data_IF_534131650890
#
_entry.id   IF_534131650890
#
_cell.length_a   1.000
_cell.length_b   1.000
_cell.length_c   1.000
_cell.angle_alpha   90.00
_cell.angle_beta   90.00
_cell.angle_gamma   90.00
#
_symmetry.space_group_name_H-M   'P 1'
#
loop_
_entity.id
_entity.type
_entity.pdbx_description
1 polymer ?
#
# COMPACT_ATOMS: atom_id res chain seq x y z
N UNK A 1 40.34 -36.81 -0.44
CA UNK A 1 40.56 -34.86 -0.18
C UNK A 1 39.53 -34.75 -1.37
N UNK A 2 38.33 -34.04 -0.96
CA UNK A 2 37.32 -34.09 -1.67
C UNK A 2 37.02 -31.99 -1.46
N UNK A 3 37.35 -31.33 -2.51
CA UNK A 3 37.17 -30.02 -2.22
C UNK A 3 35.61 -29.72 -2.51
N UNK A 4 34.82 -29.31 -1.49
CA UNK A 4 33.20 -28.57 -1.29
C UNK A 4 33.38 -27.26 -1.68
N UNK A 5 33.23 -26.76 -3.04
CA UNK A 5 32.73 -25.60 -3.37
C UNK A 5 31.83 -25.11 -2.84
N UNK A 6 32.09 -23.60 -2.58
CA UNK A 6 31.20 -22.86 -1.44
C UNK A 6 30.43 -21.68 -2.60
N UNK A 7 29.46 -22.26 -3.50
CA UNK A 7 28.95 -21.42 -4.01
C UNK A 7 27.04 -21.57 -3.99
N UNK A 8 27.01 -20.32 -3.36
CA UNK A 8 25.20 -19.83 -3.33
C UNK A 8 25.23 -18.84 -1.99
N UNK A 9 25.51 -17.46 -2.41
CA UNK A 9 23.70 -16.32 -2.19
C UNK A 9 24.01 -15.53 -3.24
N UNK A 10 24.50 -15.61 -4.15
CA UNK A 10 24.50 -14.68 -5.16
C UNK A 10 23.43 -14.15 -6.36
N UNK A 11 22.39 -15.72 -6.38
CA UNK A 11 21.32 -15.35 -7.59
C UNK A 11 19.90 -14.79 -6.71
N UNK A 12 19.46 -14.50 -5.99
CA UNK A 12 18.53 -13.34 -5.09
C UNK A 12 18.85 -12.32 -5.13
N UNK A 13 20.06 -11.51 -4.86
CA UNK A 13 20.12 -9.92 -5.37
C UNK A 13 19.97 -9.80 -6.82
N UNK A 14 20.34 -10.56 -7.82
CA UNK A 14 20.65 -9.96 -9.24
C UNK A 14 19.21 -10.30 -9.59
N UNK A 15 18.06 -11.16 -8.77
CA UNK A 15 16.49 -10.88 -9.21
C UNK A 15 15.76 -9.88 -9.19
N UNK A 16 15.99 -9.19 -7.77
CA UNK A 16 15.26 -7.94 -6.70
C UNK A 16 15.99 -6.64 -8.18
N UNK A 17 17.27 -6.91 -8.42
CA UNK A 17 17.48 -5.62 -9.37
C UNK A 17 17.31 -5.54 -10.40
N UNK A 18 16.40 -6.61 -11.50
CA UNK A 18 16.28 -6.43 -12.68
C UNK A 18 13.85 -6.04 -12.50
N UNK A 19 13.55 -6.33 -11.73
CA UNK A 19 12.40 -5.48 -11.28
C UNK A 19 11.75 -4.46 -11.97
N UNK A 20 10.72 -4.29 -13.20
CA UNK A 20 10.61 -2.91 -13.75
C UNK A 20 10.67 -2.23 -13.11
N UNK A 21 9.75 -2.29 -11.59
CA UNK A 21 9.32 -0.95 -10.55
C UNK A 21 11.00 -0.76 -10.24
N UNK A 22 12.47 -1.26 -9.86
CA UNK A 22 13.43 -0.96 -9.71
C UNK A 22 13.96 -0.33 -10.41
N UNK A 23 13.68 -0.90 -11.82
CA UNK A 23 14.38 0.06 -13.05
C UNK A 23 13.52 1.58 -13.08
N UNK A 24 12.38 1.65 -12.64
CA UNK A 24 11.30 2.66 -12.69
C UNK A 24 11.93 3.59 -11.84
N UNK A 25 12.36 3.33 -10.36
CA UNK A 25 12.88 4.22 -9.04
C UNK A 25 14.58 4.36 -9.49
N UNK A 26 15.34 3.87 -10.61
CA UNK A 26 16.95 4.38 -10.85
C UNK A 26 16.52 5.25 -11.74
N UNK A 27 15.99 4.94 -12.97
CA UNK A 27 15.67 5.77 -14.13
C UNK A 27 14.54 6.41 -14.73
N UNK A 28 13.53 6.18 -13.97
CA UNK A 28 12.53 6.77 -14.33
C UNK A 28 12.36 8.33 -14.21
N UNK A 29 11.71 8.62 -14.97
CA UNK A 29 11.65 10.78 -14.71
C UNK A 29 10.19 10.31 -13.45
N UNK A 30 10.63 11.76 -12.55
CA UNK A 30 10.34 12.13 -11.37
C UNK A 30 9.29 13.29 -11.58
N UNK A 31 8.00 13.10 -10.86
CA UNK A 31 7.72 14.60 -10.34
C UNK A 31 8.20 15.43 -9.91
N UNK A 32 8.40 16.87 -10.22
CA UNK A 32 9.15 18.05 -9.65
C UNK A 32 8.15 18.60 -8.66
N UNK A 33 8.50 19.18 -7.68
CA UNK A 33 8.11 20.08 -6.93
C UNK A 33 7.99 19.21 -5.14
N UNK A 34 8.74 18.30 -5.38
CA UNK A 34 8.54 17.27 -4.11
C UNK A 34 10.24 17.22 -3.50
N UNK A 35 10.03 16.67 -2.29
CA UNK A 35 11.47 17.01 -1.39
C UNK A 35 11.38 15.45 -0.39
N UNK A 36 12.17 15.14 -0.62
CA UNK A 36 12.48 13.49 0.65
C UNK A 36 12.65 14.41 2.03
N UNK A 37 11.47 14.82 2.87
CA UNK A 37 11.70 15.48 4.40
C UNK A 37 12.50 14.61 5.19
N UNK A 38 12.39 13.31 4.68
CA UNK A 38 12.86 12.23 5.88
C UNK A 38 13.33 10.60 5.56
N UNK A 39 14.55 10.39 5.86
CA UNK A 39 14.63 8.73 5.49
C UNK A 39 14.92 7.71 7.18
N UNK A 40 13.90 6.64 6.85
CA UNK A 40 14.49 6.16 8.05
C UNK A 40 13.96 5.80 9.05
N UNK A 41 13.02 7.22 9.37
CA UNK A 41 12.46 6.71 10.46
C UNK A 41 11.86 5.41 11.38
N UNK A 42 11.85 5.32 12.28
CA UNK A 42 11.68 4.38 12.85
C UNK A 42 10.20 4.57 13.41
N UNK A 43 9.17 3.31 13.31
CA UNK A 43 8.04 3.00 14.02
C UNK A 43 7.81 2.38 14.79
N UNK A 44 8.90 1.44 14.82
CA UNK A 44 9.13 0.23 15.72
C UNK A 44 10.25 -0.18 16.15
N UNK A 45 10.71 -1.11 16.70
CA UNK A 45 12.40 -1.80 16.81
C UNK A 45 12.50 -2.49 15.82
N UNK A 46 12.27 -3.70 14.48
CA UNK A 46 12.43 -4.11 13.81
C UNK A 46 13.21 -3.18 12.99
N UNK A 47 14.51 -3.77 11.87
CA UNK A 47 15.25 -3.07 10.87
C UNK A 47 14.07 -2.39 9.68
N UNK A 48 13.31 -3.08 9.76
CA UNK A 48 12.27 -3.25 8.45
C UNK A 48 11.53 -2.10 8.84
N UNK A 49 10.79 -2.34 10.17
CA UNK A 49 9.93 -0.84 10.83
C UNK A 49 10.49 0.75 10.38
N UNK A 50 10.77 1.10 9.22
CA UNK A 50 10.62 2.29 9.08
C UNK A 50 10.08 3.14 8.23
N UNK A 51 9.95 3.97 8.11
CA UNK A 51 9.63 4.65 6.24
C UNK A 51 10.62 6.10 5.99
N UNK A 52 10.20 6.00 5.27
CA UNK A 52 10.49 7.64 4.20
C UNK A 52 9.01 8.47 4.70
N UNK A 53 9.60 9.82 4.56
CA UNK A 53 8.40 10.78 3.75
C UNK A 53 8.97 12.27 2.94
N UNK A 54 7.65 12.30 2.28
CA UNK A 54 8.05 12.78 1.21
C UNK A 54 7.09 13.91 1.59
N UNK A 55 7.65 14.92 0.70
CA UNK A 55 6.67 16.66 0.99
C UNK A 55 6.51 17.23 -0.17
N UNK A 56 5.33 18.18 -0.75
CA UNK A 56 5.83 18.80 -1.83
C UNK A 56 6.85 20.60 -1.14
N UNK A 57 6.82 20.94 -2.03
CA UNK A 57 8.09 21.63 -2.29
C UNK A 57 6.89 23.42 -1.44
N UNK A 58 5.85 23.33 -2.35
CA UNK A 58 5.13 24.22 -2.58
C UNK A 58 4.53 24.48 -0.79
N UNK A 59 4.35 25.81 -0.56
CA UNK A 59 3.64 26.28 0.64
C UNK A 59 1.60 26.30 0.03
N UNK A 60 1.64 25.64 1.11
CA UNK A 60 0.48 25.36 1.56
C UNK A 60 -0.62 26.41 1.75
N UNK A 61 -1.93 26.96 1.66
CA UNK A 61 -2.92 27.55 2.53
C UNK A 61 -3.37 26.67 3.36
N UNK A 62 -3.43 25.80 3.84
CA UNK A 62 -3.88 24.81 4.80
C UNK A 62 -2.94 23.93 5.14
N UNK A 63 -2.35 22.78 6.42
CA UNK A 63 -2.08 21.66 6.12
C UNK A 63 -2.41 20.71 5.42
N UNK A 64 -1.16 20.34 4.67
CA UNK A 64 -1.73 18.92 3.70
C UNK A 64 -2.24 17.61 4.51
N UNK A 65 -3.11 17.26 3.37
CA UNK A 65 -3.57 15.86 4.11
C UNK A 65 -2.13 14.83 3.91
N UNK A 66 -1.93 13.58 4.40
CA UNK A 66 -1.16 12.92 4.78
C UNK A 66 -1.78 11.46 4.05
N UNK A 67 -0.75 10.80 3.32
CA UNK A 67 -1.17 9.17 3.00
C UNK A 67 0.07 8.59 3.80
N UNK A 68 -0.34 7.04 3.81
CA UNK A 68 0.49 6.56 4.37
C UNK A 68 0.54 5.12 3.06
N UNK A 69 1.79 5.04 2.00
CA UNK A 69 1.62 4.22 1.00
C UNK A 69 2.61 2.82 1.46
N UNK A 70 1.73 1.68 1.36
CA UNK A 70 2.21 0.40 1.58
C UNK A 70 2.20 -0.19 0.12
N UNK A 71 3.53 -0.63 -0.30
CA UNK A 71 3.76 -1.31 -1.55
C UNK A 71 3.31 -2.75 -1.45
N UNK A 72 3.51 -3.47 -2.77
CA UNK A 72 3.08 -4.72 -2.69
C UNK A 72 4.35 -5.59 -2.72
N UNK A 73 3.95 -6.70 -3.08
CA UNK A 73 5.95 -7.93 -2.94
C UNK A 73 5.28 -9.21 -2.10
N UNK A 74 3.83 -9.54 -2.47
CA UNK A 74 3.36 -10.91 -2.11
C UNK A 74 3.76 -10.97 -0.85
N UNK A 75 3.55 -9.71 0.12
CA UNK A 75 4.08 -10.04 1.51
C UNK A 75 5.59 -10.82 2.17
N UNK A 76 6.11 -11.45 0.93
CA UNK A 76 7.45 -12.01 1.79
C UNK A 76 8.58 -11.30 0.65
N UNK A 77 8.55 -9.76 -0.22
CA UNK A 77 8.94 -9.47 -1.19
C UNK A 77 8.92 -7.93 -0.91
N UNK A 78 10.03 -6.70 -1.76
CA UNK A 78 9.92 -5.78 -1.54
C UNK A 78 10.58 -4.22 -0.80
N UNK A 79 10.57 -3.38 -1.07
CA UNK A 79 11.53 -2.19 -0.49
C UNK A 79 10.95 -1.29 -0.58
N UNK A 80 10.56 -0.75 0.46
CA UNK A 80 10.00 0.96 0.21
C UNK A 80 10.91 1.61 -1.02
N UNK A 81 12.27 1.78 -0.98
CA UNK A 81 13.01 2.20 -2.49
C UNK A 81 12.48 2.26 -3.93
N UNK A 82 12.06 1.04 -3.57
CA UNK A 82 11.57 0.74 -4.82
C UNK A 82 10.22 1.38 -5.45
N UNK A 83 9.38 1.87 -4.19
CA UNK A 83 8.33 2.86 -4.89
C UNK A 83 8.42 4.29 -4.35
N UNK A 84 9.69 4.47 -4.38
CA UNK A 84 9.86 6.02 -3.78
C UNK A 84 8.88 7.22 -4.98
N UNK A 85 8.83 7.11 -5.92
CA UNK A 85 8.63 7.12 -7.47
C UNK A 85 6.88 7.56 -7.41
N UNK A 86 6.18 6.86 -6.87
CA UNK A 86 5.19 6.41 -6.74
C UNK A 86 4.23 7.31 -5.47
N UNK A 87 5.68 7.40 -4.21
CA UNK A 87 5.25 8.35 -3.17
C UNK A 87 5.56 9.68 -3.48
N UNK A 88 6.47 10.04 -4.04
CA UNK A 88 7.18 11.07 -4.87
C UNK A 88 5.63 11.88 -6.02
N UNK A 89 4.97 11.43 -6.79
CA UNK A 89 3.48 11.43 -7.64
C UNK A 89 2.49 12.03 -7.04
N UNK A 90 2.22 11.27 -5.69
CA UNK A 90 1.24 11.39 -4.57
C UNK A 90 1.57 12.64 -4.08
N UNK A 91 2.96 12.99 -3.35
CA UNK A 91 3.23 14.16 -2.87
C UNK A 91 3.32 15.35 -3.82
N UNK A 92 3.29 14.81 -5.28
CA UNK A 92 3.66 16.16 -5.97
C UNK A 92 1.80 16.52 -6.36
N UNK A 93 0.74 15.56 -6.12
CA UNK A 93 -0.40 16.06 -5.62
C UNK A 93 -1.00 16.79 -4.78
N UNK A 94 -0.01 17.33 -4.04
CA UNK A 94 -0.23 18.11 -2.79
C UNK A 94 -0.42 17.27 -1.52
N UNK A 95 0.04 15.71 -1.43
CA UNK A 95 0.43 15.25 0.02
C UNK A 95 1.38 15.16 0.17
N UNK A 96 1.45 14.96 2.13
CA UNK A 96 2.55 14.73 2.72
C UNK A 96 2.20 12.39 2.49
N UNK A 97 3.26 12.35 2.74
CA UNK A 97 3.47 11.08 1.89
C UNK A 97 4.27 10.24 2.68
N UNK A 98 4.18 9.23 3.48
CA UNK A 98 4.82 8.11 4.68
C UNK A 98 4.77 6.79 3.47
N UNK A 99 6.35 6.49 3.34
CA UNK A 99 6.27 4.86 2.83
C UNK A 99 6.83 4.24 3.45
N UNK A 100 6.07 3.40 4.42
CA UNK A 100 6.85 2.57 5.23
C UNK A 100 7.51 1.11 4.51
N UNK A 101 8.64 0.84 4.74
CA UNK A 101 9.00 -1.14 5.07
C UNK A 101 7.52 -1.93 6.10
N UNK A 102 7.67 -2.84 5.88
CA UNK A 102 6.91 -3.99 7.10
C UNK A 102 7.65 -5.25 7.01
N UNK A 103 7.85 -6.07 8.05
CA UNK A 103 8.31 -7.49 8.32
C UNK A 103 7.79 -7.72 7.14
N UNK A 104 8.64 -9.22 6.70
CA UNK A 104 7.98 -10.24 5.37
C UNK A 104 8.53 -11.48 6.12
N UNK A 105 7.56 -12.53 5.27
CA UNK A 105 7.97 -13.60 5.42
C UNK A 105 9.14 -14.45 4.99
N UNK A 106 9.51 -15.24 5.23
CA UNK A 106 9.35 -16.08 6.24
C UNK A 106 10.02 -15.60 7.59
N UNK A 107 10.18 -14.11 8.66
CA UNK A 107 10.70 -14.24 9.02
C UNK A 107 9.59 -13.75 9.62
N UNK A 108 8.04 -13.39 9.69
CA UNK A 108 7.03 -12.95 10.21
C UNK A 108 5.78 -13.83 9.26
N UNK A 109 4.88 -13.89 9.53
CA UNK A 109 3.48 -14.44 8.99
C UNK A 109 2.13 -13.61 9.78
N UNK A 110 0.78 -13.38 8.66
CA UNK A 110 0.05 -13.28 9.21
C UNK A 110 -0.09 -12.93 10.92
N UNK A 111 -0.29 -12.29 11.66
CA UNK A 111 -0.39 -10.65 11.42
C UNK A 111 0.20 -10.03 11.07
N UNK A 112 1.39 -10.26 11.38
CA UNK A 112 2.59 -9.47 12.35
C UNK A 112 2.43 -8.44 11.08
N UNK A 113 2.79 -8.52 9.70
CA UNK A 113 2.73 -6.68 8.72
C UNK A 113 1.69 -6.35 8.76
N UNK A 114 0.42 -6.88 8.95
CA UNK A 114 -0.62 -5.69 9.60
C UNK A 114 -0.49 -5.01 10.50
N UNK A 115 0.13 -5.85 11.73
CA UNK A 115 0.14 -5.35 12.67
C UNK A 115 1.30 -4.12 12.39
N UNK A 116 2.46 -4.18 11.53
CA UNK A 116 3.07 -3.00 11.10
C UNK A 116 2.89 -2.14 10.55
N UNK A 117 1.79 -2.10 9.44
CA UNK A 117 1.21 -0.91 8.79
C UNK A 117 -0.01 -0.29 9.84
N UNK A 118 -0.67 -0.99 10.80
CA UNK A 118 -1.14 -0.15 11.63
C UNK A 118 -0.48 0.88 12.67
N UNK A 119 0.79 0.19 12.81
CA UNK A 119 1.54 0.79 13.76
C UNK A 119 2.08 2.18 13.24
N UNK A 120 2.73 1.79 11.66
CA UNK A 120 3.14 2.50 10.37
C UNK A 120 2.02 4.47 10.68
N UNK A 121 0.99 3.71 10.49
CA UNK A 121 -0.06 4.96 10.19
C UNK A 121 -0.41 5.59 11.30
N UNK A 122 -0.25 4.62 12.87
CA UNK A 122 -0.34 5.47 13.74
C UNK A 122 0.83 6.29 13.90
N UNK A 123 2.35 6.28 13.78
CA UNK A 123 3.30 6.85 13.89
C UNK A 123 3.03 7.94 12.99
N UNK A 124 2.79 7.74 11.87
CA UNK A 124 2.48 8.73 10.78
C UNK A 124 1.61 9.75 11.64
N UNK A 125 0.79 9.66 11.54
CA UNK A 125 -0.37 10.38 12.23
C UNK A 125 0.15 11.52 13.69
N UNK A 126 0.69 10.67 14.55
CA UNK A 126 1.51 11.57 15.48
C UNK A 126 2.64 12.50 14.86
N UNK A 127 3.58 11.89 14.12
CA UNK A 127 4.23 13.40 13.78
C UNK A 127 4.14 14.25 12.40
N UNK A 128 2.70 14.04 11.86
CA UNK A 128 2.33 14.33 10.65
C UNK A 128 2.61 16.18 10.95
N UNK A 129 2.37 16.88 11.77
CA UNK A 129 2.18 18.46 11.91
C UNK A 129 3.58 18.49 11.60
N UNK A 130 4.78 17.62 11.65
CA UNK A 130 5.88 18.18 11.87
C UNK A 130 6.34 18.43 9.97
N UNK A 131 5.64 17.39 9.53
CA UNK A 131 5.79 18.07 8.02
C UNK A 131 5.13 18.59 7.14
N UNK A 132 4.24 19.50 8.14
CA UNK A 132 3.41 20.58 7.35
C UNK A 132 1.91 20.03 7.73
N UNK A 133 1.63 18.79 7.64
CA UNK A 133 0.95 17.83 7.40
C UNK A 133 -0.56 17.66 8.26
N UNK A 134 -1.99 17.64 8.51
CA UNK A 134 -2.82 17.44 9.37
C UNK A 134 -3.69 15.91 9.38
N UNK A 135 -3.22 15.65 10.76
CA UNK A 135 -3.54 14.02 11.05
C UNK A 135 -5.03 14.07 11.42
N UNK A 136 -6.14 15.26 10.95
CA UNK A 136 -6.83 14.37 11.30
C UNK A 136 -7.88 14.15 9.82
N UNK A 137 -6.79 14.66 8.57
CA UNK A 137 -6.81 14.22 7.44
C UNK A 137 -6.18 13.13 6.70
N UNK A 138 -6.07 11.88 7.01
CA UNK A 138 -5.19 10.58 7.07
C UNK A 138 -6.02 10.14 6.17
N UNK A 139 -4.84 9.63 4.81
CA UNK A 139 -5.38 8.16 4.15
C UNK A 139 -4.61 7.50 4.20
N UNK A 140 -4.97 6.38 3.58
CA UNK A 140 -3.84 4.89 3.29
C UNK A 140 -4.26 4.62 1.96
N UNK A 141 -3.25 4.13 1.07
CA UNK A 141 -2.84 3.76 0.20
C UNK A 141 -2.30 2.13 -0.57
N UNK A 142 -2.50 1.47 -0.84
CA UNK A 142 -1.64 -0.02 -1.17
C UNK A 142 -1.73 -0.06 -2.46
N UNK A 143 -0.99 -1.14 -2.91
CA UNK A 143 -0.96 -1.87 -4.06
C UNK A 143 -1.03 -3.28 -3.79
N UNK A 144 -1.74 -4.14 -4.38
CA UNK A 144 -0.86 -5.96 -4.10
C UNK A 144 -1.64 -6.33 -3.13
N UNK A 145 -0.03 -6.42 -2.00
CA UNK A 145 -0.14 -7.02 -1.36
C UNK A 145 0.20 -6.25 -0.13
N UNK A 146 0.67 -4.87 -0.30
CA UNK A 146 0.42 -3.25 0.53
C UNK A 146 -1.22 -3.16 0.74
N UNK A 147 -2.11 -2.95 -0.57
CA UNK A 147 -3.38 -3.05 -0.93
C UNK A 147 -4.55 -3.83 -0.30
N UNK A 148 -4.24 -4.92 0.00
CA UNK A 148 -4.83 -5.93 1.12
C UNK A 148 -4.31 -5.24 2.80
N UNK A 149 -2.73 -4.64 2.78
CA UNK A 149 -2.91 -4.24 4.31
C UNK A 149 -3.94 -2.96 4.56
N UNK A 150 -3.59 -2.26 3.55
CA UNK A 150 -4.54 -0.90 3.95
C UNK A 150 -5.76 -1.26 4.13
N UNK A 151 -6.87 -2.30 2.93
CA UNK A 151 -7.75 -2.81 3.63
C UNK A 151 -7.85 -3.15 4.90
N UNK A 152 -7.09 -4.11 5.29
CA UNK A 152 -7.44 -4.75 6.90
C UNK A 152 -7.08 -4.05 7.65
N UNK A 153 -6.40 -2.78 7.80
CA UNK A 153 -6.59 -1.89 9.17
C UNK A 153 -7.59 -0.72 8.31
N UNK A 154 -7.98 -0.57 7.54
CA UNK A 154 -8.78 0.10 7.58
C UNK A 154 -10.42 -1.00 8.26
N UNK A 155 -10.94 -1.42 7.68
CA UNK A 155 -11.85 -2.63 7.96
C UNK A 155 -11.80 -3.32 9.44
N UNK A 156 -10.65 -3.76 9.84
CA UNK A 156 -10.89 -4.73 11.05
C UNK A 156 -10.43 -3.38 12.13
N UNK A 157 -11.43 -3.14 12.77
CA UNK A 157 -11.35 -2.26 13.59
C UNK A 157 -10.38 -2.77 14.99
N UNK A 158 -9.27 -3.71 14.81
CA UNK A 158 -9.10 -4.10 15.96
C UNK A 158 -7.49 -4.01 15.65
N UNK A 159 -7.12 -3.57 14.53
CA UNK A 159 -5.59 -3.18 14.27
C UNK A 159 -5.26 -2.14 14.44
N UNK A 160 -6.21 -0.79 14.20
CA UNK A 160 -5.81 0.35 14.47
C UNK A 160 -6.03 1.05 16.31
N UNK A 161 -7.50 0.27 16.82
CA UNK A 161 -7.65 0.19 17.94
C UNK A 161 -6.39 -0.39 19.20
N UNK A 162 -5.81 -1.62 18.41
CA UNK A 162 -4.49 -2.14 19.23
C UNK A 162 -3.35 -1.00 19.30
N UNK A 163 -3.30 -0.26 18.35
CA UNK A 163 -2.10 0.96 18.15
C UNK A 163 -2.73 2.21 19.19
N UNK A 164 -3.97 2.17 19.41
CA UNK A 164 -4.44 3.48 20.32
C UNK A 164 -5.26 4.42 19.45
N UNK A 165 -5.49 4.32 18.53
CA UNK A 165 -5.80 5.32 17.38
C UNK A 165 -7.18 4.85 16.36
N UNK A 166 -8.24 4.24 17.15
CA UNK A 166 -9.08 4.13 15.92
C UNK A 166 -9.78 5.25 15.78
N UNK A 167 -10.30 5.06 13.98
CA UNK A 167 -10.76 6.60 13.55
C UNK A 167 -9.85 7.21 12.88
N UNK A 168 -8.43 6.72 12.83
CA UNK A 168 -7.47 7.93 12.30
C UNK A 168 -7.49 7.93 10.80
N UNK A 169 -7.84 6.79 10.07
CA UNK A 169 -7.87 6.47 8.59
C UNK A 169 -9.59 7.03 8.42
N UNK A 170 -9.48 8.22 7.38
CA UNK A 170 -10.35 9.09 6.66
C UNK A 170 -10.96 8.22 5.59
N UNK A 171 -9.72 7.75 4.83
CA UNK A 171 -10.12 7.35 3.49
C UNK A 171 -9.19 5.89 2.85
N UNK A 172 -9.41 5.50 2.14
CA UNK A 172 -8.48 4.25 1.96
C UNK A 172 -8.86 3.81 0.33
N UNK A 173 -7.43 4.00 -0.21
CA UNK A 173 -7.32 3.17 -1.65
C UNK A 173 -6.50 2.09 -1.47
N UNK A 174 -7.30 0.79 -2.62
CA UNK A 174 -6.61 -0.31 -3.23
C UNK A 174 -6.17 -0.10 -4.87
N UNK A 175 -4.80 -0.47 -4.89
CA UNK A 175 -4.62 -1.10 -6.15
C UNK A 175 -3.98 -2.35 -6.74
N UNK A 176 -5.28 -3.19 -7.36
CA UNK A 176 -5.29 -4.62 -7.71
C UNK A 176 -4.85 -5.76 -5.94
N UNK A 177 -5.37 -5.03 -5.34
CA UNK A 177 -5.54 -6.09 -3.80
C UNK A 177 -5.84 -7.28 -4.54
N UNK A 178 -5.60 -8.15 -3.13
CA UNK A 178 -6.28 -9.76 -3.03
C UNK A 178 -7.10 -9.26 -2.19
N UNK A 179 -8.91 -9.64 -1.92
CA UNK A 179 -9.65 -9.19 -0.69
C UNK A 179 -10.84 -10.23 -0.55
N UNK A 180 -10.54 -11.22 -1.70
CA UNK A 180 -11.30 -12.37 -1.50
C UNK A 180 -10.71 -13.34 -1.89
N UNK A 181 -9.63 -14.08 -1.58
CA UNK A 181 -8.76 -14.74 -2.11
C UNK A 181 -8.46 -16.04 -1.19
N UNK A 182 -9.48 -16.70 -0.93
CA UNK A 182 -9.80 -18.27 -0.47
C UNK A 182 -10.39 -19.26 -1.68
N UNK A 183 -9.57 -20.54 -1.63
CA UNK A 183 -8.69 -21.31 -0.97
C UNK A 183 -7.13 -20.28 -1.33
N UNK A 184 -5.97 -20.39 -0.26
CA UNK A 184 -4.74 -20.30 -0.52
C UNK A 184 -4.58 -21.64 -1.43
N UNK A 185 -4.11 -20.71 -2.87
CA UNK A 185 -3.75 -21.78 -3.71
C UNK A 185 -2.63 -21.45 -4.54
N UNK A 186 -1.98 -19.93 -4.14
CA UNK A 186 -0.89 -19.55 -4.90
C UNK A 186 0.55 -19.27 -3.53
N UNK A 187 1.37 -19.56 -3.80
CA UNK A 187 2.60 -19.87 -2.96
C UNK A 187 3.26 -18.67 -1.81
N UNK A 188 2.48 -17.21 -2.33
CA UNK A 188 2.90 -16.37 -1.15
C UNK A 188 1.46 -16.37 -0.19
N UNK A 189 0.30 -16.69 -0.99
CA UNK A 189 -1.11 -16.96 0.02
C UNK A 189 -0.79 -18.01 1.28
N UNK A 190 -0.30 -18.80 0.30
CA UNK A 190 0.00 -20.00 1.39
C UNK A 190 1.39 -19.71 2.45
N UNK A 191 2.12 -19.63 2.10
CA UNK A 191 3.41 -18.99 2.74
C UNK A 191 2.88 -17.41 3.87
N UNK A 192 2.25 -16.65 3.08
CA UNK A 192 1.68 -15.60 4.39
C UNK A 192 0.19 -15.86 5.39
N UNK A 193 -0.20 -16.87 4.92
CA UNK A 193 -1.51 -16.97 6.03
C UNK A 193 -1.94 -18.22 5.90
N UNK A 194 -1.27 -19.46 5.29
CA UNK A 194 -1.33 -20.92 5.94
C UNK A 194 -1.51 -21.37 7.25
N UNK A 195 -1.11 -20.78 7.95
CA UNK A 195 -0.86 -21.19 9.66
C UNK A 195 -2.01 -21.03 10.22
N UNK A 196 -3.42 -19.82 9.49
CA UNK A 196 -4.30 -19.15 10.49
C UNK A 196 -5.60 -20.14 10.97
N UNK A 197 -5.44 -20.04 11.92
CA UNK A 197 -6.94 -21.23 11.79
C UNK A 197 -7.93 -21.50 11.37
N UNK A 198 -8.54 -19.99 11.42
CA UNK A 198 -9.76 -19.47 10.73
C UNK A 198 -9.25 -18.51 9.39
N UNK A 199 -9.00 -18.72 8.05
CA UNK A 199 -8.52 -18.50 7.38
C UNK A 199 -9.52 -16.90 6.75
N UNK A 200 -10.88 -16.95 6.99
CA UNK A 200 -11.65 -15.96 7.00
C UNK A 200 -11.19 -14.44 7.20
N UNK A 201 -10.49 -14.66 8.67
CA UNK A 201 -9.56 -13.52 9.34
C UNK A 201 -8.99 -12.79 8.66
N UNK A 202 -8.27 -13.44 7.57
CA UNK A 202 -7.24 -12.63 6.48
C UNK A 202 -7.86 -12.08 5.14
N UNK A 203 -9.39 -12.07 5.12
CA UNK A 203 -10.18 -11.40 4.11
C UNK A 203 -10.52 -10.29 4.08
N UNK A 204 -10.05 -8.74 3.87
CA UNK A 204 -11.00 -7.53 4.04
C UNK A 204 -12.02 -7.99 4.13
N UNK A 205 -12.69 -8.54 2.88
CA UNK A 205 -14.06 -8.85 2.39
C UNK A 205 -14.92 -9.33 3.96
N UNK A 206 -14.85 -9.76 5.23
CA UNK A 206 -14.95 -10.43 5.96
C UNK A 206 -15.45 -8.95 7.05
N UNK A 207 -14.83 -8.30 7.03
CA UNK A 207 -14.70 -7.19 8.02
C UNK A 207 -15.63 -5.84 6.90
N UNK A 208 -16.00 -5.90 6.31
CA UNK A 208 -17.16 -4.79 5.30
C UNK A 208 -18.28 -4.51 6.30
N UNK A 209 -18.05 -2.88 6.84
CA UNK A 209 -18.87 -2.48 7.65
C UNK A 209 -19.60 -0.94 7.09
N UNK A 210 -20.62 -0.40 7.86
CA UNK A 210 -21.38 0.66 7.23
C UNK A 210 -20.83 2.04 7.75
N UNK A 211 -19.85 1.77 8.35
CA UNK A 211 -18.87 3.03 9.17
C UNK A 211 -17.72 2.96 9.00
N UNK A 212 -17.06 1.91 7.67
CA UNK A 212 -15.70 1.79 7.66
C UNK A 212 -15.48 3.53 7.07
N UNK A 213 -14.25 3.74 6.90
CA UNK A 213 -13.80 4.91 5.79
C UNK A 213 -13.92 4.66 4.54
N UNK A 214 -14.69 5.65 3.80
CA UNK A 214 -14.82 5.49 2.47
C UNK A 214 -13.67 4.65 1.26
N UNK A 215 -14.33 3.58 0.62
CA UNK A 215 -12.96 3.17 0.21
C UNK A 215 -13.40 3.54 -1.17
N UNK A 216 -11.82 3.59 -2.72
CA UNK A 216 -11.72 3.39 -3.62
C UNK A 216 -10.85 2.35 -4.15
N UNK A 217 -11.38 1.48 -5.40
CA UNK A 217 -10.63 0.65 -5.81
C UNK A 217 -10.27 0.06 -6.95
N UNK A 218 -9.53 0.50 -7.50
CA UNK A 218 -8.85 0.44 -9.08
C UNK A 218 -8.40 -0.88 -9.13
N UNK A 219 -9.00 -1.51 -10.20
CA UNK A 219 -8.07 -3.40 -11.32
C UNK A 219 -8.05 -2.85 -12.43
N UNK A 220 -6.91 -3.49 -13.03
CA UNK A 220 -6.58 -4.00 -14.50
C UNK A 220 -7.45 -4.93 -14.95
N UNK A 221 -7.91 -5.20 -15.99
CA UNK A 221 -9.05 -6.23 -16.25
C UNK A 221 -8.28 -7.32 -17.13
N UNK A 222 -6.62 -7.21 -17.47
CA UNK A 222 -5.60 -8.15 -17.62
C UNK A 222 -4.92 -8.97 -16.53
N UNK A 223 -5.41 -8.31 -15.22
CA UNK A 223 -4.78 -8.62 -14.09
C UNK A 223 -4.80 -10.52 -13.81
N UNK A 224 -4.08 -10.98 -14.44
CA UNK A 224 -3.38 -12.21 -14.01
C UNK A 224 -3.04 -12.78 -12.63
N UNK A 225 -2.97 -12.12 -11.88
CA UNK A 225 -1.86 -12.36 -10.75
C UNK A 225 -3.03 -12.53 -9.23
N UNK A 226 -3.70 -11.08 -9.28
CA UNK A 226 -4.90 -10.67 -8.55
C UNK A 226 -5.97 -10.36 -9.50
N UNK A 227 -6.80 -11.63 -9.30
CA UNK A 227 -8.37 -11.31 -10.07
C UNK A 227 -9.58 -9.92 -9.71
N UNK A 228 -9.34 -9.08 -10.98
CA UNK A 228 -10.53 -8.06 -10.48
C UNK A 228 -11.36 -8.10 -9.97
N UNK A 229 -12.53 -9.55 -10.47
CA UNK A 229 -13.22 -9.52 -9.16
C UNK A 229 -12.99 -9.48 -7.86
N UNK A 230 -12.06 -9.81 -7.35
CA UNK A 230 -11.96 -8.99 -5.85
C UNK A 230 -12.34 -7.79 -5.50
N UNK A 231 -11.69 -6.70 -6.23
CA UNK A 231 -12.41 -5.31 -6.47
C UNK A 231 -13.70 -5.38 -6.43
N UNK A 232 -14.21 -6.01 -7.09
CA UNK A 232 -16.26 -5.96 -7.25
C UNK A 232 -16.77 -6.80 -6.08
N UNK A 233 -16.39 -7.98 -5.78
CA UNK A 233 -16.73 -8.19 -3.99
C UNK A 233 -16.47 -7.48 -3.32
N UNK A 234 -15.45 -6.89 -2.78
CA UNK A 234 -15.55 -6.18 -1.96
C UNK A 234 -16.08 -4.98 -1.83
N UNK A 235 -16.08 -3.85 -3.17
CA UNK A 235 -16.68 -3.19 -3.17
C UNK A 235 -18.78 -3.11 -3.12
N UNK A 236 -19.28 -4.39 -3.37
CA UNK A 236 -20.65 -5.19 -3.05
C UNK A 236 -20.76 -5.46 -2.03
N UNK A 237 -19.90 -6.18 -1.47
CA UNK A 237 -20.03 -6.24 0.43
C UNK A 237 -20.04 -4.94 0.68
N UNK A 238 -19.92 -4.03 0.53
CA UNK A 238 -18.62 -2.60 1.31
C UNK A 238 -20.99 -1.95 1.13
N UNK A 239 -21.35 -1.93 -0.29
CA UNK A 239 -22.48 -1.32 -0.65
C UNK A 239 -23.63 -1.96 -0.06
N UNK A 240 -23.33 -3.36 0.06
CA UNK A 240 -24.43 -4.09 1.23
C UNK A 240 -24.59 -3.87 2.31
N UNK A 241 -23.21 -3.74 3.06
CA UNK A 241 -23.70 -3.09 4.86
C UNK A 241 -23.97 -1.50 4.80
N UNK A 242 -24.01 -1.15 3.75
CA UNK A 242 -24.67 0.59 3.78
C UNK A 242 -23.22 1.26 3.91
N UNK A 243 -22.03 0.52 4.00
CA UNK A 243 -20.73 1.28 3.60
C UNK A 243 -20.61 1.87 1.78
N UNK A 244 -19.13 3.07 2.11
CA UNK A 244 -19.28 3.92 1.06
C UNK A 244 -17.66 3.06 0.09
N UNK A 245 -18.08 2.27 -1.24
CA UNK A 245 -16.84 2.09 -1.99
C UNK A 245 -17.05 2.77 -3.29
N UNK A 246 -16.45 2.89 -4.12
CA UNK A 246 -15.72 3.17 -5.02
C UNK A 246 -15.07 2.09 -6.04
N UNK A 247 -15.32 1.79 -7.00
CA UNK A 247 -14.35 0.75 -8.20
C UNK A 247 -14.40 1.48 -9.34
N UNK A 248 -12.87 0.96 -9.66
CA UNK A 248 -13.01 1.41 -11.58
C UNK A 248 -11.86 0.70 -11.80
N UNK A 249 -12.39 -0.68 -13.00
CA UNK A 249 -12.08 -1.41 -13.79
C UNK A 249 -11.04 -0.29 -14.71
N UNK A 250 -9.89 -0.41 -15.15
CA UNK A 250 -9.25 0.11 -16.28
C UNK A 250 -8.70 -1.11 -17.41
N UNK A 251 -9.23 -1.20 -18.48
CA UNK A 251 -9.39 -2.15 -19.71
C UNK A 251 -7.85 -2.01 -19.89
N UNK A 252 -7.32 -3.44 -20.00
CA UNK A 252 -5.83 -3.73 -20.92
C UNK A 252 -4.73 -3.56 -20.09
N UNK A 253 -4.91 -3.11 -18.68
CA UNK A 253 -4.54 -2.85 -17.56
C UNK A 253 -3.79 -4.27 -17.21
N UNK A 254 -2.39 -4.55 -16.79
CA UNK A 254 -2.58 -5.66 -15.76
C UNK A 254 -1.69 -5.54 -14.54
N UNK A 255 -1.59 -6.06 -13.78
CA UNK A 255 -1.32 -5.76 -12.19
C UNK A 255 0.13 -5.06 -12.00
N UNK A 256 1.03 -5.20 -12.91
CA UNK A 256 2.12 -4.24 -12.52
C UNK A 256 2.14 -2.75 -13.52
N UNK A 257 1.44 -2.55 -14.47
CA UNK A 257 0.69 -1.60 -15.09
C UNK A 257 0.23 -0.58 -13.95
N UNK A 258 -0.96 -1.23 -13.30
CA UNK A 258 -1.59 -0.18 -12.87
C UNK A 258 -0.62 0.61 -11.57
N UNK A 259 0.04 0.55 -10.93
CA UNK A 259 0.54 1.15 -9.84
C UNK A 259 1.79 2.06 -10.74
N UNK A 260 2.32 1.04 -12.52
CA UNK A 260 3.49 1.67 -13.24
C UNK A 260 2.76 3.04 -13.69
N UNK A 261 1.65 3.71 -13.68
CA UNK A 261 0.79 4.52 -14.33
C UNK A 261 0.90 5.62 -13.16
N UNK A 262 1.67 5.79 -12.59
CA UNK A 262 2.00 6.59 -11.36
C UNK A 262 3.21 7.75 -11.69
N UNK A 263 3.79 6.34 -12.67
CA UNK A 263 5.46 7.41 -13.36
C UNK A 263 4.84 8.19 -14.20
N UNK A 264 5.43 9.41 -14.91
CA UNK A 264 5.28 10.17 -16.00
C UNK A 264 5.53 9.63 -17.30
N UNK A 265 6.19 8.09 -17.29
CA UNK A 265 6.21 7.61 -18.41
C UNK A 265 5.32 6.94 -18.63
N UNK A 266 4.78 6.00 -17.70
CA UNK A 266 3.44 5.24 -18.16
C UNK A 266 2.48 5.64 -17.87
N UNK A 267 2.11 7.27 -17.05
CA UNK A 267 0.61 8.08 -16.90
C UNK A 267 -0.59 8.22 -18.21
N UNK A 268 0.23 8.11 -19.23
CA UNK A 268 -0.42 8.46 -20.58
C UNK A 268 -1.75 6.85 -20.23
N UNK A 269 -1.02 5.70 -20.04
CA UNK A 269 -1.73 4.68 -20.00
C UNK A 269 -3.36 4.84 -19.81
N UNK A 270 -3.30 5.01 -18.80
CA UNK A 270 -4.60 4.64 -18.05
C UNK A 270 -4.37 6.12 -16.98
N UNK A 271 -5.89 7.12 -16.50
CA UNK A 271 -5.71 7.87 -15.88
C UNK A 271 -5.69 7.57 -14.16
N UNK A 272 -5.52 6.41 -13.51
CA UNK A 272 -5.42 6.14 -12.08
C UNK A 272 -4.62 6.65 -11.09
N UNK A 273 -3.34 7.45 -11.04
CA UNK A 273 -2.63 8.55 -10.31
C UNK A 273 -4.34 9.44 -9.74
N UNK A 274 -4.36 9.96 -11.08
CA UNK A 274 -5.46 11.37 -10.97
C UNK A 274 -6.98 10.88 -10.69
N UNK A 275 -7.66 9.70 -11.15
CA UNK A 275 -9.21 8.89 -10.19
C UNK A 275 -8.81 8.69 -8.66
N UNK A 276 -7.38 8.05 -8.00
CA UNK A 276 -7.31 7.94 -6.78
C UNK A 276 -6.95 9.29 -6.45
N UNK A 277 -5.81 10.04 -6.52
CA UNK A 277 -5.70 11.19 -5.85
C UNK A 277 -7.26 12.20 -6.07
N UNK A 278 -8.50 12.43 -6.96
CA UNK A 278 -9.44 13.00 -6.82
C UNK A 278 -10.23 12.36 -5.76
N UNK A 279 -10.15 11.13 -5.61
CA UNK A 279 -11.35 10.62 -4.33
C UNK A 279 -10.59 11.20 -3.19
N UNK A 280 -9.38 10.82 -3.12
CA UNK A 280 -8.53 11.16 -1.77
C UNK A 280 -8.53 12.61 -1.22
N UNK A 281 -8.93 13.71 -2.27
CA UNK A 281 -9.11 15.24 -2.20
C UNK A 281 -10.34 15.31 -1.61
N UNK A 282 -11.90 14.57 -2.01
CA UNK A 282 -12.45 14.80 -1.99
C UNK A 282 -13.05 14.19 -0.45
N UNK A 283 -12.36 13.19 0.18
CA UNK A 283 -12.71 12.83 1.40
C UNK A 283 -11.73 13.47 2.46
N UNK A 284 -10.75 13.82 1.57
CA UNK A 284 -9.91 14.29 2.98
C UNK A 284 -9.62 15.79 3.22
N UNK A 285 -10.27 16.45 1.43
CA UNK A 285 -10.71 17.86 1.74
C UNK A 285 -9.47 18.59 1.87
#
# INVERSE_FOLDING_TARGET
MTRRGLFAPALGMLAAACSPLAMLNTFGPRDGGVRRAARDLAYGDDPRQRFDVFVPTAVPERPWPVLVLFYGGGWDSGDKTYYAWAAQALAARGFVVALPDYRLVPQVHFPAFIEDAALATARVGEIAGRYGADPARLGVIGQSAGAHMAMMISLDRRYMAAVGTPGLIRAAVGLAGPYDFLPFDVPASINAFGRVADPTLTQPVTFARADAPPLWLGHGTEDVIVHAEDTTILCERMRSVGGRCEEKLYPGLNHADLISTFSPLFRKKAPVLEDATAFLHRELG
#
